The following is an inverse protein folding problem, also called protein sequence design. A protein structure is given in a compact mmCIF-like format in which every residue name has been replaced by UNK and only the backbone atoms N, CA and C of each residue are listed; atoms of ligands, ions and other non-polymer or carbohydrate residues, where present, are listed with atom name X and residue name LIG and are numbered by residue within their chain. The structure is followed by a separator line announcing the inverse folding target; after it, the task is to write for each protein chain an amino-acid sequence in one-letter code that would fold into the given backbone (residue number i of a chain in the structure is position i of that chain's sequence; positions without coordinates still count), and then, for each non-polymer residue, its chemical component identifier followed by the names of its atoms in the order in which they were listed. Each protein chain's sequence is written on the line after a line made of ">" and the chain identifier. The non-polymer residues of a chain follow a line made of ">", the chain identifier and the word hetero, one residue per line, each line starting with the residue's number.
data_IF_496355725158
#
_entry.id   IF_496355725158
#
_cell.length_a   1.000
_cell.length_b   1.000
_cell.length_c   1.000
_cell.angle_alpha   90.00
_cell.angle_beta   90.00
_cell.angle_gamma   90.00
#
_symmetry.space_group_name_H-M   'P 1'
#
loop_
_entity.id
_entity.type
_entity.pdbx_description
1 polymer ?
#
# COMPACT_ATOMS: atom_id res chain seq x y z
N UNK A 1 7.74 2.13 5.51
CA UNK A 1 7.91 4.04 5.66
C UNK A 1 9.73 3.90 6.27
N UNK A 2 10.19 5.03 5.95
CA UNK A 2 11.49 5.79 6.61
C UNK A 2 10.91 6.45 7.61
N UNK A 3 11.71 6.33 8.53
CA UNK A 3 11.85 6.54 9.85
C UNK A 3 13.14 8.20 9.87
N UNK A 4 13.01 9.15 9.52
CA UNK A 4 14.35 9.59 9.26
C UNK A 4 14.84 10.58 10.23
N UNK A 5 13.42 10.80 11.79
CA UNK A 5 13.79 11.42 12.59
C UNK A 5 12.77 11.18 13.30
N UNK A 6 13.11 10.73 14.98
CA UNK A 6 11.99 10.41 16.09
C UNK A 6 12.76 11.45 17.05
N UNK A 7 12.39 12.84 17.37
CA UNK A 7 12.69 12.90 18.52
C UNK A 7 11.10 13.33 19.42
N UNK A 8 11.20 12.48 20.38
CA UNK A 8 9.66 12.38 21.51
C UNK A 8 9.33 13.31 22.23
N UNK A 9 10.79 13.32 22.96
CA UNK A 9 11.13 14.97 23.82
C UNK A 9 10.55 16.36 23.30
N UNK A 10 10.23 16.32 21.86
CA UNK A 10 10.18 17.61 21.05
C UNK A 10 9.20 17.34 20.30
N UNK A 11 8.15 16.30 20.79
CA UNK A 11 6.57 15.78 19.71
C UNK A 11 7.01 15.94 18.10
N UNK A 12 8.30 15.65 17.41
CA UNK A 12 8.74 16.12 16.20
C UNK A 12 8.81 14.26 15.76
N UNK A 13 8.38 14.29 14.60
CA UNK A 13 8.70 12.76 14.00
C UNK A 13 9.23 13.56 12.42
N UNK A 14 9.63 13.24 11.43
CA UNK A 14 9.97 13.26 10.53
C UNK A 14 10.01 11.55 9.43
N UNK A 15 9.34 11.66 8.59
CA UNK A 15 8.67 10.42 7.95
C UNK A 15 9.13 10.52 6.17
N UNK A 16 9.02 9.38 5.65
CA UNK A 16 8.81 9.40 4.24
C UNK A 16 8.31 8.23 3.93
N UNK A 17 6.84 8.11 3.32
CA UNK A 17 5.76 6.89 3.02
C UNK A 17 6.80 6.33 1.86
N UNK A 18 6.91 5.03 1.89
CA UNK A 18 7.59 4.21 0.86
C UNK A 18 6.12 3.61 0.04
N UNK A 19 4.80 3.32 0.57
CA UNK A 19 4.06 2.38 -0.05
C UNK A 19 2.27 2.97 0.73
N UNK A 20 1.52 2.84 0.07
CA UNK A 20 0.34 3.04 0.02
C UNK A 20 -0.27 3.11 1.43
N UNK A 21 -0.38 1.78 2.09
CA UNK A 21 -0.14 1.23 3.37
C UNK A 21 0.53 2.82 4.38
N UNK A 22 1.79 3.00 3.86
CA UNK A 22 2.60 4.16 4.48
C UNK A 22 1.34 5.35 5.05
N UNK A 23 0.78 5.86 3.87
CA UNK A 23 -0.41 7.39 3.05
C UNK A 23 -1.16 7.45 4.27
N UNK A 24 -1.53 5.28 4.56
CA UNK A 24 -2.70 5.28 5.69
C UNK A 24 -2.97 4.86 7.21
N UNK A 25 -1.83 4.42 7.36
CA UNK A 25 -0.75 5.32 8.37
C UNK A 25 -0.72 6.73 9.26
N UNK A 26 0.15 7.41 8.02
CA UNK A 26 -0.58 8.44 8.43
C UNK A 26 -1.34 9.72 8.52
N UNK A 27 -2.59 8.70 8.27
CA UNK A 27 -4.09 9.19 7.71
C UNK A 27 -4.11 9.28 9.64
N UNK A 28 -4.02 8.09 9.64
CA UNK A 28 -4.14 8.04 11.53
C UNK A 28 -3.26 8.60 12.81
N UNK A 29 -1.77 9.16 12.15
CA UNK A 29 -1.00 9.31 12.93
C UNK A 29 -1.61 11.09 13.08
N UNK A 30 -1.65 11.61 11.83
CA UNK A 30 -2.07 13.26 12.00
C UNK A 30 -3.42 13.76 12.47
N UNK A 31 -3.42 14.27 13.31
CA UNK A 31 -4.76 14.89 13.42
C UNK A 31 -4.66 16.57 13.24
N UNK A 32 -6.07 17.19 13.50
CA UNK A 32 -6.83 18.47 13.46
C UNK A 32 -5.52 18.93 14.74
N UNK A 33 -5.22 20.30 14.28
CA UNK A 33 -4.25 21.17 15.43
C UNK A 33 -2.70 20.73 15.13
N UNK A 34 -2.48 19.46 14.33
CA UNK A 34 -0.51 19.55 14.29
C UNK A 34 -0.55 20.49 12.98
N UNK A 35 0.88 20.47 13.53
CA UNK A 35 1.85 21.46 12.22
C UNK A 35 2.85 20.12 11.58
N UNK A 36 2.60 20.23 10.56
CA UNK A 36 2.77 19.14 9.23
C UNK A 36 3.81 20.16 8.20
N UNK A 37 5.33 20.07 8.47
CA UNK A 37 5.87 20.57 7.32
C UNK A 37 6.55 19.68 5.89
N UNK A 38 6.49 19.87 4.96
CA UNK A 38 6.87 19.53 3.53
C UNK A 38 7.16 20.40 2.61
N UNK A 39 8.03 19.58 1.55
CA UNK A 39 8.08 20.59 0.38
C UNK A 39 6.92 20.41 -0.64
N UNK A 40 6.65 21.81 -1.53
CA UNK A 40 5.44 21.62 -1.80
C UNK A 40 5.92 22.80 -3.22
N UNK A 41 5.39 22.47 -4.43
CA UNK A 41 5.67 23.63 -5.57
C UNK A 41 4.12 24.60 -5.25
N UNK A 42 4.56 25.58 -5.60
CA UNK A 42 3.99 26.95 -5.88
C UNK A 42 4.80 28.02 -6.84
N UNK A 43 3.10 28.68 -7.51
CA UNK A 43 2.97 29.29 -8.76
C UNK A 43 3.35 30.33 -7.95
N UNK A 44 4.73 31.26 -8.08
CA UNK A 44 4.92 32.85 -7.54
C UNK A 44 4.06 33.38 -8.57
N UNK A 45 3.35 34.19 -7.88
CA UNK A 45 2.37 35.80 -8.53
C UNK A 45 3.29 36.38 -8.72
N UNK A 46 4.14 36.81 -10.22
CA UNK A 46 4.91 38.11 -9.85
C UNK A 46 4.14 39.78 -10.49
N UNK A 47 4.30 40.07 -9.06
CA UNK A 47 3.35 41.40 -8.67
C UNK A 47 3.67 42.59 -10.12
N UNK A 48 4.48 42.23 -11.22
CA UNK A 48 4.50 43.36 -12.23
C UNK A 48 3.35 43.26 -13.18
N UNK A 49 2.97 44.62 -12.98
CA UNK A 49 1.86 45.10 -13.40
C UNK A 49 1.33 44.60 -15.34
N UNK A 50 2.49 44.63 -16.00
CA UNK A 50 2.78 44.78 -17.32
C UNK A 50 3.21 42.83 -18.12
N UNK A 51 3.58 42.13 -17.32
CA UNK A 51 3.95 40.95 -18.02
C UNK A 51 2.89 39.98 -17.85
N UNK A 52 2.51 38.88 -18.91
CA UNK A 52 1.91 37.53 -18.99
C UNK A 52 2.92 36.73 -18.21
N UNK A 53 2.14 36.33 -16.99
CA UNK A 53 2.78 35.20 -15.97
C UNK A 53 3.44 34.12 -16.49
N UNK A 54 4.50 34.11 -16.58
CA UNK A 54 5.22 32.92 -16.52
C UNK A 54 5.46 32.17 -15.52
N UNK A 55 4.39 31.30 -15.41
CA UNK A 55 4.25 30.34 -13.83
C UNK A 55 4.98 29.40 -14.04
N UNK A 56 5.97 30.31 -13.90
CA UNK A 56 7.00 29.50 -12.57
C UNK A 56 6.96 28.68 -11.41
N UNK A 57 7.07 27.73 -11.54
CA UNK A 57 6.80 26.71 -10.04
C UNK A 57 7.99 26.70 -9.12
N UNK A 58 7.78 27.69 -7.88
CA UNK A 58 9.09 27.62 -7.38
C UNK A 58 8.91 26.33 -6.15
N UNK A 59 9.70 25.37 -6.02
CA UNK A 59 9.99 24.39 -4.60
C UNK A 59 10.19 25.27 -3.47
N UNK A 60 9.14 25.01 -2.53
CA UNK A 60 8.73 25.78 -0.77
C UNK A 60 8.65 24.34 -0.01
N UNK A 61 9.43 25.33 0.90
CA UNK A 61 8.87 24.20 2.35
C UNK A 61 8.00 24.95 2.93
N UNK A 62 6.92 24.65 3.05
CA UNK A 62 5.83 25.78 4.41
C UNK A 62 5.07 24.22 5.31
N UNK A 63 4.88 24.92 6.29
CA UNK A 63 4.36 24.26 7.20
C UNK A 63 2.69 24.71 7.56
N UNK A 64 2.20 23.78 7.59
CA UNK A 64 0.39 24.04 8.19
C UNK A 64 -0.12 23.40 9.07
N UNK A 65 -0.72 24.28 9.92
CA UNK A 65 -1.55 23.71 11.16
C UNK A 65 -2.75 23.09 10.17
N UNK A 66 -3.06 21.67 10.68
CA UNK A 66 -3.85 21.18 10.25
C UNK A 66 -4.90 21.26 10.31
N UNK A 67 -6.04 21.39 9.22
CA UNK A 67 -7.66 21.42 9.74
C UNK A 67 -8.40 20.60 8.94
N UNK A 68 -8.32 20.29 8.09
CA UNK A 68 -8.53 19.08 7.31
C UNK A 68 -7.41 17.97 6.92
N UNK A 69 -7.71 16.57 7.12
CA UNK A 69 -7.00 15.64 6.29
C UNK A 69 -8.06 14.80 5.08
N UNK A 70 -7.22 14.33 4.49
CA UNK A 70 -8.32 13.51 3.55
C UNK A 70 -7.11 12.59 2.39
N UNK A 71 -7.74 11.43 2.29
CA UNK A 71 -7.37 10.34 1.58
C UNK A 71 -8.01 10.66 0.40
N UNK A 72 -7.16 9.90 -1.04
CA UNK A 72 -7.86 9.97 -2.74
C UNK A 72 -8.37 8.90 -2.27
N UNK A 73 -9.19 8.23 -2.89
CA UNK A 73 -10.31 7.03 -3.27
C UNK A 73 -9.09 5.65 -3.31
N UNK A 74 -8.00 6.23 -4.14
CA UNK A 74 -7.27 4.80 -4.28
C UNK A 74 -6.30 4.67 -3.44
N UNK A 75 -5.96 5.69 -2.44
CA UNK A 75 -5.02 6.01 -1.13
C UNK A 75 -3.33 5.71 -2.18
N UNK A 76 -3.26 6.77 -3.15
CA UNK A 76 -1.75 7.11 -3.79
C UNK A 76 -1.79 8.09 -3.26
N UNK A 77 -2.45 9.07 -2.36
CA UNK A 77 -2.07 10.92 -2.27
C UNK A 77 -3.02 11.00 -0.65
N UNK A 78 -2.46 11.31 0.52
CA UNK A 78 -2.93 12.10 1.14
C UNK A 78 -2.64 13.66 1.12
N UNK A 79 -3.89 14.26 1.56
CA UNK A 79 -4.48 15.91 1.62
C UNK A 79 -4.44 16.39 2.80
N UNK A 80 -3.11 17.17 3.11
CA UNK A 80 -3.15 18.01 4.39
C UNK A 80 -3.54 19.51 4.00
N UNK A 81 -4.97 20.03 4.27
CA UNK A 81 -5.00 21.40 4.47
C UNK A 81 -5.34 21.89 5.49
N UNK A 82 -4.70 23.57 5.64
CA UNK A 82 -4.81 24.41 6.84
C UNK A 82 -4.34 25.33 6.60
N UNK A 83 -4.02 26.48 7.69
CA UNK A 83 -3.25 27.48 7.79
C UNK A 83 -1.81 27.43 7.73
N UNK A 84 -1.25 28.05 6.64
CA UNK A 84 0.47 28.62 6.69
C UNK A 84 1.11 29.16 7.83
N UNK A 85 1.55 28.18 8.62
CA UNK A 85 2.35 29.16 9.96
C UNK A 85 3.53 29.28 9.97
N UNK A 86 4.44 28.62 8.54
CA UNK A 86 5.69 28.89 8.19
C UNK A 86 5.85 28.49 7.14
N UNK A 87 7.06 29.47 6.43
CA UNK A 87 7.23 29.46 4.77
C UNK A 87 8.95 29.82 4.62
N UNK A 88 9.47 28.60 4.18
CA UNK A 88 10.93 28.79 3.83
C UNK A 88 11.59 30.46 3.39
N UNK A 89 10.40 30.84 2.37
CA UNK A 89 10.33 32.01 1.15
C UNK A 89 9.75 33.19 1.88
N UNK A 90 10.25 34.32 2.74
CA UNK A 90 9.59 35.40 3.01
C UNK A 90 8.74 36.10 2.00
N UNK A 91 8.66 35.76 0.54
CA UNK A 91 7.87 36.45 -0.17
C UNK A 91 6.55 36.11 -0.27
N UNK A 92 6.36 35.04 0.80
CA UNK A 92 4.63 34.75 0.71
C UNK A 92 3.87 35.00 1.65
N UNK A 93 2.89 34.97 0.89
CA UNK A 93 1.75 35.65 1.63
C UNK A 93 1.61 34.24 2.73
N UNK A 94 1.15 34.60 4.21
CA UNK A 94 0.10 33.48 4.87
C UNK A 94 -1.24 33.47 4.58
N UNK A 95 -1.61 32.68 4.74
CA UNK A 95 -3.19 31.63 4.06
C UNK A 95 -3.42 30.80 4.41
N UNK A 96 -4.14 29.70 3.37
CA UNK A 96 -4.59 28.62 3.50
C UNK A 96 -3.75 27.94 2.08
N UNK A 97 -3.35 26.41 2.79
CA UNK A 97 -2.83 25.85 1.49
C UNK A 97 -3.05 24.47 2.19
N UNK A 98 -2.46 23.66 1.10
CA UNK A 98 -2.80 22.39 0.96
C UNK A 98 -1.81 20.95 0.34
N UNK A 99 -1.06 20.68 1.42
CA UNK A 99 -0.12 19.71 0.70
C UNK A 99 -0.26 18.33 0.49
N UNK A 100 0.10 17.93 -0.35
CA UNK A 100 -0.40 16.67 -0.99
C UNK A 100 0.90 15.92 -0.79
N UNK A 101 0.90 14.51 -0.07
CA UNK A 101 1.93 13.67 -0.05
C UNK A 101 1.43 12.49 -0.86
N UNK A 102 2.61 12.01 -1.02
CA UNK A 102 2.52 10.16 -1.59
C UNK A 102 3.85 9.33 -1.60
N UNK A 103 4.27 8.88 -1.79
CA UNK A 103 5.17 7.68 -1.84
C UNK A 103 6.32 8.72 -2.05
N UNK A 104 7.39 8.53 -0.98
CA UNK A 104 8.77 9.71 -1.66
C UNK A 104 8.62 10.76 -0.74
N UNK A 105 7.49 11.50 -0.88
CA UNK A 105 7.44 12.33 0.26
C UNK A 105 7.63 12.40 1.71
N UNK A 106 8.82 13.33 2.00
CA UNK A 106 9.28 13.42 2.73
C UNK A 106 8.55 14.44 3.44
N UNK A 107 7.86 14.38 4.70
CA UNK A 107 7.35 15.31 5.81
C UNK A 107 7.93 15.37 7.38
N UNK A 108 7.85 16.46 8.03
CA UNK A 108 7.85 16.36 9.67
C UNK A 108 6.34 16.82 10.02
N UNK A 109 6.18 15.92 11.05
CA UNK A 109 4.72 15.70 11.67
C UNK A 109 5.51 16.74 13.30
N UNK A 110 4.91 17.54 13.86
CA UNK A 110 5.17 18.38 14.95
C UNK A 110 3.16 18.00 15.82
N UNK A 111 3.08 17.38 17.18
CA UNK A 111 2.29 17.22 17.65
C UNK A 111 2.25 18.10 18.95
N UNK A 112 1.32 19.11 19.11
CA UNK A 112 1.40 19.83 20.33
C UNK A 112 1.02 18.89 21.51
N UNK A 113 0.14 18.27 21.46
CA UNK A 113 0.13 17.17 22.73
C UNK A 113 0.63 16.11 22.52
N UNK A 114 1.86 15.91 21.77
CA UNK A 114 2.49 14.42 21.74
C UNK A 114 2.17 13.17 20.78
N UNK A 115 2.80 12.65 20.80
CA UNK A 115 2.09 11.27 20.18
C UNK A 115 1.70 10.21 21.16
N UNK A 116 0.66 9.59 20.93
CA UNK A 116 -0.05 8.35 21.42
C UNK A 116 0.90 7.32 21.83
N UNK A 117 0.80 6.13 22.50
CA UNK A 117 1.32 4.89 22.67
C UNK A 117 1.20 4.17 20.84
N UNK A 118 -0.05 4.43 20.51
CA UNK A 118 -0.78 3.86 19.56
C UNK A 118 0.01 4.03 18.53
N UNK A 119 -0.13 5.80 18.04
CA UNK A 119 0.83 6.21 17.10
C UNK A 119 2.27 5.98 17.18
N UNK A 120 2.87 5.63 18.32
CA UNK A 120 4.21 5.52 17.85
C UNK A 120 4.40 4.13 17.94
N UNK A 121 3.47 3.04 18.27
CA UNK A 121 3.82 1.45 17.75
C UNK A 121 3.53 1.81 15.87
N UNK A 122 2.86 2.40 15.53
CA UNK A 122 2.23 2.22 14.25
C UNK A 122 3.39 2.64 13.42
N UNK A 123 4.02 3.98 13.64
CA UNK A 123 5.41 4.25 13.00
C UNK A 123 5.95 3.05 13.18
N UNK A 124 7.07 2.37 13.90
CA UNK A 124 7.16 1.37 14.55
C UNK A 124 7.19 0.29 13.52
N UNK A 125 5.89 -0.21 13.70
CA UNK A 125 5.49 -1.25 12.72
C UNK A 125 5.28 -1.19 11.46
N UNK A 126 4.90 0.31 10.58
CA UNK A 126 5.39 0.35 9.09
C UNK A 126 7.11 0.66 8.81
N UNK A 127 7.73 0.91 9.99
CA UNK A 127 9.30 0.64 9.27
C UNK A 127 9.60 -0.73 9.51
N UNK A 128 8.99 -1.82 10.30
CA UNK A 128 9.37 -3.31 10.32
C UNK A 128 8.68 -3.61 8.89
N UNK A 129 7.82 -3.16 8.61
CA UNK A 129 7.00 -3.60 7.68
C UNK A 129 7.50 -3.45 6.18
N UNK A 130 8.52 -4.24 5.35
CA UNK A 130 9.10 -3.90 4.26
C UNK A 130 8.55 -5.26 3.36
N UNK A 131 7.37 -5.57 3.48
CA UNK A 131 6.76 -6.84 2.65
C UNK A 131 6.67 -6.07 0.94
N UNK A 132 7.62 -6.43 -0.02
CA UNK A 132 7.89 -6.19 -0.88
C UNK A 132 8.02 -7.40 -2.23
N UNK A 133 7.19 -7.46 -2.89
CA UNK A 133 7.86 -8.82 -3.76
C UNK A 133 7.31 -8.83 -5.14
N UNK A 134 8.19 -9.15 -6.43
CA UNK A 134 7.48 -9.05 -7.59
C UNK A 134 6.98 -10.71 -8.24
N UNK A 135 5.52 -10.65 -8.77
CA UNK A 135 5.43 -11.96 -9.39
C UNK A 135 5.43 -11.71 -10.58
N UNK A 136 5.92 -12.65 -11.40
CA UNK A 136 6.17 -13.07 -12.68
C UNK A 136 4.96 -14.29 -13.44
N UNK A 137 4.05 -14.46 -13.82
CA UNK A 137 3.35 -15.80 -14.08
C UNK A 137 3.35 -15.10 -15.73
N UNK A 138 4.26 -16.55 -16.31
CA UNK A 138 4.62 -16.53 -17.53
C UNK A 138 4.17 -17.86 -18.49
N UNK A 139 4.27 -18.04 -19.41
CA UNK A 139 4.18 -18.79 -20.53
C UNK A 139 5.32 -18.81 -21.33
N UNK A 140 5.36 -19.67 -22.88
CA UNK A 140 5.99 -19.11 -23.80
C UNK A 140 5.40 -18.25 -24.75
N UNK A 141 4.33 -17.48 -24.21
CA UNK A 141 3.33 -16.40 -25.17
C UNK A 141 3.44 -15.00 -25.04
N UNK A 142 3.17 -14.94 -23.36
CA UNK A 142 2.81 -13.67 -22.42
C UNK A 142 3.55 -13.67 -20.92
N UNK A 143 3.83 -12.77 -20.44
CA UNK A 143 3.80 -12.67 -18.99
C UNK A 143 2.97 -11.63 -18.40
N UNK A 144 2.74 -11.59 -17.65
CA UNK A 144 2.02 -10.73 -16.33
C UNK A 144 2.78 -10.38 -15.14
N UNK A 145 3.11 -9.04 -14.95
CA UNK A 145 3.91 -8.51 -13.98
C UNK A 145 3.32 -8.05 -12.89
N UNK A 146 3.76 -8.60 -11.31
CA UNK A 146 2.79 -7.77 -10.41
C UNK A 146 3.96 -7.30 -9.39
N UNK A 147 3.60 -6.22 -8.92
CA UNK A 147 4.24 -5.23 -8.02
C UNK A 147 3.32 -5.69 -6.63
N UNK A 148 3.88 -6.25 -5.40
CA UNK A 148 3.19 -6.46 -4.51
C UNK A 148 4.01 -5.70 -3.04
N UNK A 149 3.31 -4.22 -2.83
CA UNK A 149 3.68 -3.70 -1.47
C UNK A 149 2.65 -3.54 -0.45
N UNK A 150 3.33 -4.67 0.69
CA UNK A 150 2.10 -4.49 1.82
C UNK A 150 1.15 -5.22 1.33
N UNK A 151 -0.32 -4.55 1.26
CA UNK A 151 -1.73 -5.36 1.34
C UNK A 151 -1.96 -4.96 -0.41
N UNK A 152 -0.97 -4.06 -1.13
CA UNK A 152 -1.49 -3.59 -2.61
C UNK A 152 -0.73 -4.66 -3.71
N UNK A 153 -1.37 -4.60 -4.71
CA UNK A 153 -1.12 -5.45 -5.82
C UNK A 153 -1.21 -4.43 -6.84
N UNK A 154 -0.09 -3.89 -7.37
CA UNK A 154 -0.57 -3.67 -8.77
C UNK A 154 0.37 -4.23 -10.11
N UNK A 155 -0.21 -4.29 -11.17
CA UNK A 155 -0.34 -4.89 -12.40
C UNK A 155 0.58 -4.02 -13.07
N UNK A 156 1.40 -4.57 -13.39
CA UNK A 156 2.56 -4.15 -14.77
C UNK A 156 2.40 -4.72 -15.77
N UNK A 157 2.87 -3.68 -16.85
CA UNK A 157 2.46 -3.89 -18.38
C UNK A 157 2.87 -5.06 -18.80
N UNK A 158 1.64 -5.77 -19.42
CA UNK A 158 1.83 -7.21 -20.26
C UNK A 158 3.09 -7.32 -21.06
N UNK A 159 3.87 -8.41 -20.72
CA UNK A 159 4.62 -8.79 -22.03
C UNK A 159 4.33 -9.62 -22.62
N UNK A 160 4.57 -9.27 -24.29
CA UNK A 160 4.19 -10.75 -25.22
C UNK A 160 5.43 -11.08 -25.89
N UNK A 161 5.60 -12.45 -25.81
CA UNK A 161 6.92 -12.66 -26.66
C UNK A 161 7.42 -12.53 -28.02
N UNK A 162 5.82 -12.12 -29.30
CA UNK A 162 5.84 -12.09 -30.17
C UNK A 162 6.06 -13.48 -30.82
N UNK A 163 6.02 -14.44 -30.60
CA UNK A 163 5.96 -15.76 -30.72
C UNK A 163 4.54 -16.01 -31.37
N UNK A 164 4.03 -15.90 -32.64
CA UNK A 164 2.80 -16.55 -33.05
C UNK A 164 3.03 -17.88 -33.52
N UNK A 165 2.06 -19.35 -33.14
CA UNK A 165 2.14 -20.36 -34.22
C UNK A 165 2.85 -21.03 -34.32
N UNK A 166 2.90 -22.30 -35.43
CA UNK A 166 3.90 -22.91 -35.77
C UNK A 166 5.56 -22.76 -36.01
N UNK A 167 6.13 -21.40 -35.49
CA UNK A 167 7.45 -21.25 -35.60
C UNK A 167 8.18 -21.50 -34.34
N UNK A 168 8.33 -22.22 -33.52
CA UNK A 168 8.73 -22.87 -32.77
C UNK A 168 10.09 -23.46 -33.00
N UNK A 169 10.24 -23.48 -34.16
CA UNK A 169 11.45 -23.93 -34.57
C UNK A 169 12.30 -23.18 -35.52
N UNK A 170 13.00 -22.70 -35.15
CA UNK A 170 14.51 -21.84 -35.76
C UNK A 170 13.94 -20.29 -35.63
N UNK A 171 15.24 -19.94 -34.86
CA UNK A 171 15.49 -18.30 -34.83
C UNK A 171 14.45 -16.97 -34.06
N UNK A 172 14.80 -16.99 -33.37
CA UNK A 172 15.05 -15.87 -32.66
C UNK A 172 14.97 -15.90 -31.39
N UNK A 173 16.58 -15.78 -30.39
CA UNK A 173 16.47 -15.87 -29.05
C UNK A 173 15.44 -15.50 -28.12
N UNK A 174 15.14 -16.41 -27.30
CA UNK A 174 14.53 -15.82 -26.53
C UNK A 174 14.95 -14.77 -25.19
N UNK A 175 16.41 -14.39 -25.69
CA UNK A 175 16.73 -13.18 -25.33
C UNK A 175 15.74 -12.07 -25.17
N UNK A 176 15.15 -12.07 -26.40
CA UNK A 176 14.75 -10.34 -26.42
C UNK A 176 13.21 -10.32 -25.56
N UNK A 177 12.56 -11.32 -24.71
CA UNK A 177 11.41 -12.05 -24.29
C UNK A 177 11.47 -11.69 -23.11
N UNK A 178 12.51 -12.03 -22.57
CA UNK A 178 13.35 -12.26 -21.43
C UNK A 178 13.58 -10.76 -20.56
N UNK A 179 14.68 -10.67 -22.08
CA UNK A 179 15.28 -8.84 -21.71
C UNK A 179 14.00 -7.88 -21.06
N UNK A 180 12.84 -7.82 -22.31
CA UNK A 180 11.51 -6.84 -21.81
C UNK A 180 11.33 -7.32 -20.15
N UNK A 181 10.81 -8.70 -19.96
CA UNK A 181 10.53 -8.80 -18.23
C UNK A 181 11.90 -8.14 -17.61
N UNK A 182 12.88 -8.12 -17.59
CA UNK A 182 13.99 -7.88 -16.84
C UNK A 182 13.90 -6.48 -16.68
N UNK A 183 13.73 -5.65 -17.75
CA UNK A 183 13.66 -3.98 -17.90
C UNK A 183 12.83 -3.86 -16.91
N UNK A 184 11.38 -4.22 -17.24
CA UNK A 184 10.31 -3.74 -16.42
C UNK A 184 10.52 -4.15 -14.48
N UNK A 185 10.83 -5.35 -14.69
CA UNK A 185 11.33 -5.84 -13.31
C UNK A 185 12.20 -4.77 -12.76
N UNK A 186 13.32 -4.90 -13.82
CA UNK A 186 14.25 -3.74 -12.70
C UNK A 186 13.90 -2.11 -12.44
N UNK A 187 12.93 -1.68 -13.20
CA UNK A 187 11.97 -0.20 -12.92
C UNK A 187 11.17 -0.29 -11.68
N UNK A 188 11.14 -1.28 -11.10
CA UNK A 188 10.25 -1.62 -9.65
C UNK A 188 10.70 -2.29 -8.63
N UNK A 189 11.92 -2.92 -9.19
CA UNK A 189 12.82 -4.14 -8.21
C UNK A 189 13.42 -2.74 -7.25
N UNK A 190 13.41 -2.75 -5.47
CA UNK A 190 14.09 -2.27 -4.84
C UNK A 190 15.22 -3.76 -4.31
N UNK A 191 15.93 -3.58 -3.49
CA UNK A 191 16.90 -3.61 -3.26
C UNK A 191 16.59 -4.49 -2.22
N UNK A 192 16.71 -5.87 -2.13
CA UNK A 192 15.99 -7.29 -0.81
C UNK A 192 14.58 -7.65 -1.43
N UNK A 193 13.95 -7.24 -2.32
CA UNK A 193 12.53 -7.69 -3.20
C UNK A 193 13.09 -8.65 -3.40
N UNK A 194 11.89 -9.62 -3.10
CA UNK A 194 11.62 -10.87 -3.87
C UNK A 194 11.26 -11.46 -5.35
N UNK A 195 11.80 -12.20 -6.06
CA UNK A 195 11.42 -11.89 -7.48
C UNK A 195 10.25 -13.69 -6.96
N UNK A 196 8.81 -13.57 -7.51
CA UNK A 196 8.80 -14.92 -7.71
C UNK A 196 8.29 -15.13 -9.41
N UNK A 197 8.92 -16.54 -9.39
CA UNK A 197 8.24 -16.94 -11.03
C UNK A 197 7.42 -18.01 -11.25
N UNK A 198 6.28 -18.11 -12.06
CA UNK A 198 5.24 -18.86 -11.69
C UNK A 198 4.53 -19.20 -13.63
N UNK A 199 3.91 -20.00 -13.62
CA UNK A 199 3.49 -20.11 -14.55
C UNK A 199 3.35 -21.92 -15.21
N UNK A 200 3.08 -22.14 -16.45
CA UNK A 200 2.58 -23.33 -16.95
C UNK A 200 3.59 -23.55 -17.41
N UNK A 201 4.31 -25.08 -17.90
CA UNK A 201 5.27 -25.65 -18.06
C UNK A 201 7.15 -25.23 -17.90
N UNK A 202 7.72 -25.32 -18.38
CA UNK A 202 9.07 -25.12 -18.15
C UNK A 202 9.83 -23.74 -18.59
N UNK A 203 9.37 -22.87 -18.96
CA UNK A 203 9.55 -20.77 -19.35
C UNK A 203 10.36 -20.21 -18.46
N UNK A 204 9.05 -20.48 -16.64
CA UNK A 204 9.64 -19.93 -15.70
C UNK A 204 10.75 -20.43 -14.88
N UNK A 205 11.23 -21.75 -15.28
CA UNK A 205 12.48 -22.16 -14.74
C UNK A 205 13.82 -21.44 -15.69
N UNK A 206 13.60 -21.48 -17.32
CA UNK A 206 14.35 -20.88 -18.04
C UNK A 206 14.48 -18.79 -17.46
N UNK A 207 12.99 -18.27 -17.82
CA UNK A 207 13.28 -17.12 -16.52
C UNK A 207 13.94 -16.81 -15.97
N UNK A 208 13.80 -17.67 -14.92
CA UNK A 208 14.39 -17.67 -13.49
C UNK A 208 16.02 -17.50 -13.52
N UNK A 209 16.56 -19.17 -14.72
CA UNK A 209 18.10 -18.65 -14.87
C UNK A 209 18.49 -17.80 -15.55
N UNK A 210 17.71 -17.24 -16.50
CA UNK A 210 18.17 -16.41 -17.14
C UNK A 210 18.54 -14.57 -16.11
N UNK A 211 17.47 -14.28 -15.25
CA UNK A 211 17.62 -13.61 -14.54
C UNK A 211 18.98 -13.38 -13.63
N UNK A 212 19.00 -14.62 -13.16
CA UNK A 212 19.93 -14.73 -12.10
C UNK A 212 21.72 -14.76 -12.30
N UNK A 213 21.70 -14.95 -14.19
CA UNK A 213 23.03 -15.55 -14.85
C UNK A 213 23.26 -14.21 -15.27
N UNK A 214 22.13 -13.27 -15.89
CA UNK A 214 22.27 -12.13 -16.59
C UNK A 214 22.25 -10.44 -16.19
N UNK A 215 21.34 -10.70 -15.00
CA UNK A 215 20.68 -9.27 -13.90
C UNK A 215 21.21 -9.84 -12.71
N UNK A 216 22.82 -9.63 -12.13
CA UNK A 216 23.24 -9.09 -11.28
C UNK A 216 22.35 -8.76 -9.75
N UNK A 217 21.77 -7.67 -10.20
CA UNK A 217 20.71 -6.76 -9.58
C UNK A 217 19.81 -8.23 -9.09
N UNK A 218 18.84 -9.19 -9.29
CA UNK A 218 18.00 -9.94 -9.36
C UNK A 218 18.33 -11.04 -7.98
N UNK A 219 18.72 -11.02 -7.13
CA UNK A 219 19.57 -12.03 -6.26
C UNK A 219 18.31 -12.83 -5.25
N UNK A 220 17.37 -12.76 -5.07
CA UNK A 220 16.17 -13.15 -4.81
C UNK A 220 15.54 -13.85 -5.67
N UNK A 221 15.90 -14.99 -7.13
CA UNK A 221 14.61 -15.33 -7.27
C UNK A 221 14.27 -16.75 -7.34
N UNK A 222 13.10 -16.99 -6.81
CA UNK A 222 12.24 -18.26 -6.67
C UNK A 222 11.29 -18.95 -7.74
N UNK A 223 11.49 -19.84 -7.70
CA UNK A 223 10.21 -20.61 -8.91
C UNK A 223 9.03 -20.96 -8.03
N UNK A 224 7.98 -21.03 -8.10
CA UNK A 224 6.79 -21.38 -7.77
C UNK A 224 5.81 -22.16 -8.79
N UNK A 225 5.89 -23.47 -8.12
CA UNK A 225 5.12 -24.88 -8.71
C UNK A 225 3.62 -24.24 -8.71
N UNK A 226 2.81 -25.32 -9.29
CA UNK A 226 1.29 -25.65 -8.83
C UNK A 226 0.88 -24.20 -9.60
N UNK A 227 0.87 -23.57 -11.04
CA UNK A 227 0.35 -22.69 -11.63
C UNK A 227 0.65 -22.76 -12.83
N UNK A 228 -1.32 -22.79 -13.77
CA UNK A 228 -1.26 -22.64 -14.66
C UNK A 228 -1.73 -22.41 -15.79
N UNK A 229 -1.91 -20.90 -15.02
CA UNK A 229 -2.21 -20.05 -15.69
C UNK A 229 -1.32 -18.96 -15.99
N UNK A 230 -0.71 -18.17 -16.77
CA UNK A 230 -0.12 -17.07 -17.24
C UNK A 230 -0.55 -15.97 -17.52
N UNK A 231 0.28 -14.95 -17.59
CA UNK A 231 -0.72 -13.23 -17.87
C UNK A 231 -0.97 -12.99 -16.96
N UNK A 232 -1.37 -12.02 -16.73
CA UNK A 232 -2.68 -10.73 -15.67
C UNK A 232 -3.18 -11.51 -15.00
N UNK A 233 -4.39 -12.80 -15.64
CA UNK A 233 -4.57 -13.50 -14.65
C UNK A 233 -4.25 -14.11 -13.90
N UNK A 234 -2.73 -14.99 -14.52
CA UNK A 234 -1.75 -15.77 -13.52
C UNK A 234 -1.09 -15.20 -12.73
N UNK A 235 -0.95 -14.03 -12.57
CA UNK A 235 -0.53 -12.91 -10.89
C UNK A 235 -2.13 -12.71 -10.27
N UNK A 236 -3.14 -12.74 -10.41
CA UNK A 236 -4.11 -12.83 -9.72
C UNK A 236 -4.47 -14.19 -8.85
N UNK A 237 -4.27 -15.08 -9.52
CA UNK A 237 -3.72 -17.04 -9.67
C UNK A 237 -2.99 -16.66 -8.29
N UNK A 238 -1.72 -16.52 -8.79
CA UNK A 238 -0.80 -16.86 -8.30
C UNK A 238 -0.76 -16.14 -6.56
N UNK A 239 -1.59 -14.99 -6.02
CA UNK A 239 -1.87 -14.95 -4.73
C UNK A 239 -2.99 -15.73 -4.00
N UNK A 240 -3.18 -16.88 -5.10
CA UNK A 240 -4.30 -17.87 -4.34
C UNK A 240 -3.30 -18.88 -4.11
N UNK A 241 -1.99 -19.13 -4.64
CA UNK A 241 -1.10 -20.77 -4.57
C UNK A 241 -0.41 -20.86 -3.45
N UNK A 242 -1.17 -22.02 -2.60
CA UNK A 242 -0.65 -22.41 -1.55
C UNK A 242 1.16 -22.29 -1.38
N UNK A 243 1.95 -22.36 -2.82
CA UNK A 243 2.98 -22.85 -2.46
C UNK A 243 3.94 -21.32 -2.49
N UNK A 244 3.08 -20.27 -2.98
CA UNK A 244 3.71 -19.24 -3.07
C UNK A 244 3.18 -18.32 -1.68
N UNK A 245 2.25 -18.70 -1.08
CA UNK A 245 1.24 -18.21 0.10
C UNK A 245 2.73 -18.64 1.39
N UNK A 246 3.17 -20.15 1.08
CA UNK A 246 4.21 -21.07 2.06
C UNK A 246 6.12 -20.13 2.16
N UNK A 247 6.04 -19.86 0.83
CA UNK A 247 6.78 -18.96 0.14
C UNK A 247 7.27 -17.76 0.80
N UNK A 248 6.14 -16.85 1.11
CA UNK A 248 5.96 -15.45 1.35
C UNK A 248 6.33 -15.55 3.07
N UNK A 249 5.67 -16.49 3.60
CA UNK A 249 6.06 -16.77 5.04
C UNK A 249 5.01 -15.92 5.68
N UNK A 250 4.96 -14.81 6.75
CA UNK A 250 4.61 -14.05 7.69
C UNK A 250 3.88 -12.57 7.07
N UNK A 251 4.21 -12.96 5.79
CA UNK A 251 4.20 -11.28 5.14
C UNK A 251 2.27 -10.77 5.55
N UNK A 252 2.22 -9.58 5.22
CA UNK A 252 0.75 -9.01 5.78
C UNK A 252 -0.56 -9.48 4.93
N UNK A 253 -0.30 -9.87 4.01
CA UNK A 253 -1.42 -10.28 2.82
C UNK A 253 -1.28 -12.07 3.13
N UNK A 254 -0.31 -12.50 3.34
CA UNK A 254 -0.26 -13.97 4.01
C UNK A 254 -1.34 -14.00 5.27
N UNK A 255 -0.77 -13.27 6.15
CA UNK A 255 -1.83 -12.98 7.65
C UNK A 255 -3.14 -12.64 7.24
N UNK A 256 -3.60 -11.69 6.17
CA UNK A 256 -4.87 -11.40 5.53
C UNK A 256 -5.59 -12.71 5.44
N UNK A 257 -4.62 -13.40 4.46
CA UNK A 257 -5.54 -14.58 3.73
C UNK A 257 -6.05 -15.38 4.59
N UNK A 258 -4.94 -16.26 5.63
CA UNK A 258 -5.16 -16.45 6.82
C UNK A 258 -6.70 -16.42 7.27
N UNK A 259 -6.58 -15.39 8.37
CA UNK A 259 -7.46 -14.01 8.58
C UNK A 259 -9.16 -14.71 8.14
N UNK A 260 -9.03 -14.49 6.37
CA UNK A 260 -10.45 -14.59 5.90
C UNK A 260 -10.48 -15.76 5.49
N UNK A 261 -10.03 -16.91 5.67
CA UNK A 261 -9.88 -18.23 5.64
C UNK A 261 -10.82 -18.75 7.01
N UNK A 262 -10.32 -18.14 8.35
CA UNK A 262 -11.13 -18.57 9.60
C UNK A 262 -12.45 -17.95 9.64
N UNK A 263 -12.45 -16.29 9.43
CA UNK A 263 -13.47 -15.39 9.29
C UNK A 263 -15.06 -16.69 8.40
N UNK A 264 -14.50 -17.14 7.11
CA UNK A 264 -15.49 -18.11 6.28
C UNK A 264 -15.63 -19.11 6.85
N UNK A 265 -15.03 -19.79 7.51
CA UNK A 265 -15.43 -21.10 8.69
C UNK A 265 -15.70 -20.74 9.95
N UNK A 266 -15.56 -20.10 10.14
CA UNK A 266 -16.52 -19.51 11.57
C UNK A 266 -18.05 -19.36 10.98
N UNK A 267 -18.36 -18.10 9.89
CA UNK A 267 -19.37 -18.05 9.09
C UNK A 267 -20.19 -18.85 8.43
N UNK A 268 -19.31 -20.67 8.24
CA UNK A 268 -19.88 -21.49 7.78
C UNK A 268 -20.49 -22.37 8.92
N UNK A 269 -19.96 -22.24 9.97
CA UNK A 269 -20.28 -23.23 11.44
C UNK A 269 -21.16 -21.89 12.38
N UNK A 270 -21.55 -21.16 11.94
CA UNK A 270 -23.09 -20.17 12.34
C UNK A 270 -21.84 -19.92 13.98
N UNK A 271 -20.80 -19.77 13.84
CA UNK A 271 -20.01 -19.38 15.23
C UNK A 271 -20.37 -17.78 14.78
N UNK A 272 -20.53 -17.07 16.19
CA UNK A 272 -21.09 -15.47 16.19
C UNK A 272 -20.03 -14.79 16.82
N UNK A 273 -18.23 -15.21 17.00
CA UNK A 273 -16.95 -14.84 17.12
C UNK A 273 -16.88 -14.28 15.60
N UNK A 274 -17.64 -13.31 14.73
CA UNK A 274 -17.21 -12.72 13.48
C UNK A 274 -17.84 -11.15 13.67
N UNK A 275 -17.63 -10.14 13.28
CA UNK A 275 -18.23 -8.90 13.12
C UNK A 275 -17.57 -8.53 11.36
N UNK A 276 -19.27 -8.32 10.99
CA UNK A 276 -19.98 -7.88 9.53
C UNK A 276 -20.01 -6.74 9.48
N UNK A 277 -19.90 -6.11 8.37
CA UNK A 277 -19.90 -4.82 7.88
C UNK A 277 -19.54 -3.52 9.06
N UNK A 278 -19.18 -2.15 8.31
CA UNK A 278 -18.78 -1.21 9.36
C UNK A 278 -19.32 -1.07 11.47
N UNK A 279 -21.16 -1.25 10.96
CA UNK A 279 -21.77 -1.12 12.15
C UNK A 279 -21.28 -2.32 13.56
N UNK A 280 -20.91 -3.30 13.19
CA UNK A 280 -20.97 -4.68 13.84
C UNK A 280 -19.29 -4.46 14.52
N UNK A 281 -18.70 -3.94 13.68
CA UNK A 281 -17.04 -3.96 13.69
C UNK A 281 -16.89 -3.03 14.53
N UNK A 282 -17.58 -1.69 14.20
CA UNK A 282 -17.69 -0.79 15.65
C UNK A 282 -18.26 -0.72 16.82
N UNK A 283 -19.24 -1.59 17.15
CA UNK A 283 -19.77 -2.12 18.53
C UNK A 283 -18.57 -3.08 19.45
N UNK A 284 -17.98 -4.07 18.14
CA UNK A 284 -16.80 -5.07 18.52
C UNK A 284 -15.35 -4.28 19.19
N UNK A 285 -15.57 -3.13 18.67
CA UNK A 285 -14.08 -2.38 18.68
C UNK A 285 -14.15 -2.11 20.55
N UNK A 286 -15.41 -1.40 20.23
CA UNK A 286 -15.76 -0.21 21.50
C UNK A 286 -15.55 -1.39 22.44
N UNK A 287 -16.06 -2.63 22.93
CA UNK A 287 -16.39 -3.97 23.62
C UNK A 287 -14.88 -4.71 23.93
N UNK A 288 -13.77 -3.96 22.91
CA UNK A 288 -12.47 -4.72 22.88
C UNK A 288 -12.23 -6.10 22.46
N UNK A 289 -13.43 -6.76 21.50
CA UNK A 289 -13.58 -7.83 21.41
C UNK A 289 -12.68 -8.43 19.70
N UNK A 290 -12.66 -7.36 19.37
CA UNK A 290 -11.46 -7.77 17.60
C UNK A 290 -10.16 -8.18 18.17
N UNK A 291 -10.28 -9.19 17.57
CA UNK A 291 -8.47 -9.75 17.29
C UNK A 291 -7.72 -9.07 16.27
N UNK A 292 -8.77 -9.38 15.39
CA UNK A 292 -7.74 -8.90 13.98
C UNK A 292 -9.33 -8.42 12.94
N UNK A 293 -9.11 -7.01 12.05
CA UNK A 293 -10.13 -6.46 11.79
C UNK A 293 -9.20 -6.44 10.15
N UNK A 294 -10.37 -6.47 9.19
CA UNK A 294 -9.91 -6.68 7.91
C UNK A 294 -10.52 -5.41 7.18
N UNK A 295 -10.32 -4.48 6.82
CA UNK A 295 -11.22 -3.36 6.21
C UNK A 295 -10.98 -3.08 4.84
N UNK A 296 -11.38 -3.43 3.61
CA UNK A 296 -11.26 -2.99 2.39
C UNK A 296 -11.33 -1.52 1.59
N UNK A 297 -10.42 -0.60 1.07
CA UNK A 297 -10.52 0.74 1.01
C UNK A 297 -11.76 1.16 0.16
N UNK A 298 -12.51 0.52 -0.13
CA UNK A 298 -13.86 0.73 -0.36
C UNK A 298 -14.77 1.91 0.34
N UNK A 299 -14.55 1.45 1.76
CA UNK A 299 -15.30 1.76 2.50
C UNK A 299 -15.26 3.31 2.76
N UNK A 300 -13.67 4.09 2.12
CA UNK A 300 -13.27 5.42 2.15
C UNK A 300 -14.72 6.17 1.10
N UNK A 301 -15.27 5.18 0.16
CA UNK A 301 -15.89 5.96 -1.01
C UNK A 301 -17.35 5.42 -0.72
N UNK A 302 -17.85 4.80 0.89
CA UNK A 302 -19.37 4.74 0.64
C UNK A 302 -19.79 6.19 1.09
N UNK A 303 -20.53 6.46 0.64
CA UNK A 303 -21.50 7.95 1.16
C UNK A 303 -21.87 7.44 1.90
N UNK A 304 -21.93 8.62 3.32
CA UNK A 304 -22.31 8.58 4.72
C UNK A 304 -21.43 7.96 5.68
N UNK A 305 -20.37 7.16 5.33
CA UNK A 305 -19.61 7.01 6.24
C UNK A 305 -18.01 8.29 6.01
N UNK A 306 -17.81 8.78 6.92
CA UNK A 306 -16.93 9.48 7.50
C UNK A 306 -15.47 9.11 7.65
N UNK A 307 -14.12 9.57 6.90
CA UNK A 307 -13.08 8.76 7.17
C UNK A 307 -12.61 8.58 8.50
N UNK A 308 -12.94 9.58 9.24
CA UNK A 308 -12.90 10.22 10.88
C UNK A 308 -13.17 8.75 11.98
N UNK A 309 -14.66 8.18 11.58
CA UNK A 309 -15.05 7.26 11.99
C UNK A 309 -14.33 5.94 11.45
N UNK A 310 -13.69 5.91 10.35
CA UNK A 310 -13.00 4.51 9.72
C UNK A 310 -11.86 4.57 10.99
N UNK A 311 -11.27 5.85 11.04
CA UNK A 311 -9.84 5.78 11.48
C UNK A 311 -9.98 5.57 13.37
N UNK A 312 -11.40 6.13 13.60
CA UNK A 312 -11.97 5.57 14.77
C UNK A 312 -11.74 4.16 15.16
N UNK A 313 -12.36 3.57 14.32
CA UNK A 313 -12.99 2.22 14.19
C UNK A 313 -11.05 1.70 14.98
N UNK A 314 -10.25 2.08 13.87
CA UNK A 314 -9.25 0.98 14.02
C UNK A 314 -8.03 1.50 15.04
N UNK A 315 -8.23 2.83 15.35
CA UNK A 315 -7.36 3.02 16.49
C UNK A 315 -8.09 2.52 17.86
N UNK A 316 -9.49 2.33 17.96
CA UNK A 316 -9.74 1.70 19.31
C UNK A 316 -9.40 0.07 18.97
N UNK A 317 -9.29 -0.65 18.06
CA UNK A 317 -8.92 -1.83 17.67
C UNK A 317 -7.70 -2.21 18.53
N UNK A 318 -6.35 -1.31 17.92
CA UNK A 318 -5.03 -1.17 18.40
C UNK A 318 -5.24 -0.94 19.49
N UNK A 319 -5.77 -0.15 20.03
CA UNK A 319 -6.29 0.44 21.38
C UNK A 319 -6.34 -0.63 22.49
N UNK A 320 -7.58 -1.69 22.07
CA UNK A 320 -7.32 -2.97 22.34
C UNK A 320 -6.11 -4.61 22.02
N UNK A 321 -5.45 -3.63 21.59
CA UNK A 321 -4.61 -4.73 21.45
C UNK A 321 -4.43 -5.41 20.20
N UNK A 322 -5.67 -5.30 19.22
CA UNK A 322 -6.42 -6.14 18.06
C UNK A 322 -5.43 -5.22 16.75
N UNK A 323 -5.23 -6.41 15.72
CA UNK A 323 -4.25 -6.01 14.80
C UNK A 323 -5.52 -5.35 13.50
N UNK A 324 -4.88 -4.56 12.93
CA UNK A 324 -5.60 -3.62 11.38
C UNK A 324 -5.09 -3.86 10.51
N UNK A 325 -5.44 -4.58 9.06
CA UNK A 325 -5.42 -4.33 7.29
C UNK A 325 -5.90 -4.08 7.06
N UNK A 326 -5.72 -3.20 6.20
CA UNK A 326 -6.03 -2.54 4.57
C UNK A 326 -6.08 -3.38 3.78
N UNK A 327 -7.10 -3.27 3.10
CA UNK A 327 -6.81 -4.01 1.60
C UNK A 327 -7.30 -3.51 0.67
N UNK A 328 -6.32 -3.46 -0.68
CA UNK A 328 -6.72 -3.17 -1.91
C UNK A 328 -8.13 -3.55 -2.30
N UNK A 329 -8.98 -2.78 -2.78
CA UNK A 329 -10.43 -3.08 -3.07
C UNK A 329 -10.59 -3.47 -4.46
N UNK A 330 -9.36 -3.40 -5.57
CA UNK A 330 -9.25 -4.18 -6.80
C UNK A 330 -8.93 -6.02 -6.31
N UNK A 331 -8.02 -6.03 -5.64
CA UNK A 331 -7.59 -7.34 -5.43
C UNK A 331 -9.02 -8.43 -5.06
N UNK A 332 -8.52 -9.68 -5.15
CA UNK A 332 -9.54 -10.76 -4.23
C UNK A 332 -9.94 -10.83 -3.69
N UNK A 333 -9.34 -10.65 -2.32
CA UNK A 333 -8.72 -10.59 -1.35
C UNK A 333 -10.12 -9.24 -0.69
N UNK A 334 -9.63 -8.30 -1.03
CA UNK A 334 -10.41 -7.06 -1.16
C UNK A 334 -11.84 -6.74 -1.56
N UNK A 335 -11.84 -7.78 -2.68
CA UNK A 335 -13.33 -8.42 -2.90
C UNK A 335 -14.09 -9.16 -2.74
N UNK A 336 -13.27 -9.95 -2.00
CA UNK A 336 -14.42 -10.82 -0.38
C UNK A 336 -14.50 -10.01 0.43
N UNK A 337 -13.64 -9.33 1.36
CA UNK A 337 -14.25 -8.43 2.16
C UNK A 337 -15.41 -7.12 1.54
N UNK A 338 -14.97 -6.59 0.68
CA UNK A 338 -16.17 -6.10 -0.13
C UNK A 338 -17.73 -6.40 -0.01
N UNK A 339 -17.70 -8.21 -0.32
CA UNK A 339 -18.65 -8.65 -0.40
C UNK A 339 -19.70 -9.23 0.92
N UNK A 340 -18.43 -8.61 2.04
CA UNK A 340 -18.94 -9.16 3.79
C UNK A 340 -19.46 -7.78 3.92
N UNK A 341 -19.70 -6.19 3.54
CA UNK A 341 -20.09 -4.95 4.03
C UNK A 341 -18.63 -4.39 3.94
N UNK A 342 -17.50 -4.63 3.24
CA UNK A 342 -16.24 -3.33 3.02
C UNK A 342 -15.27 -3.28 4.85
N UNK A 343 -15.67 -4.41 5.82
CA UNK A 343 -14.93 -4.49 6.97
C UNK A 343 -15.60 -5.75 7.54
N UNK A 344 -14.37 -6.77 8.09
CA UNK A 344 -14.53 -8.14 8.69
C UNK A 344 -13.73 -8.05 9.80
N UNK A 345 -14.35 -8.15 10.78
CA UNK A 345 -13.49 -8.47 12.55
C UNK A 345 -13.57 -10.19 12.84
N UNK A 346 -12.25 -10.50 13.31
CA UNK A 346 -12.41 -12.02 13.96
C UNK A 346 -12.29 -11.41 15.22
N UNK A 347 -13.08 -11.87 15.93
CA UNK A 347 -13.48 -11.92 17.37
C UNK A 347 -12.59 -12.35 18.42
N UNK A 348 -12.42 -12.41 19.46
CA UNK A 348 -12.09 -13.21 20.51
C UNK A 348 -13.39 -13.63 21.77
N UNK A 349 -13.99 -13.09 21.79
CA UNK A 349 -15.22 -13.15 22.18
C UNK A 349 -16.24 -12.87 21.68
N UNK A 350 -17.82 -13.27 21.62
CA UNK A 350 -19.03 -13.06 21.25
C UNK A 350 -19.31 -11.54 22.00
N UNK A 351 -19.70 -10.49 20.94
CA UNK A 351 -20.65 -9.33 21.55
C UNK A 351 -21.80 -9.43 22.16
N UNK A 352 -22.53 -8.95 22.91
CA UNK A 352 -24.11 -8.82 22.75
C UNK A 352 -24.91 -7.82 22.39
#
# INVERSE_FOLDING_TARGET
>A
MIINRLELVHNIVVLTPEQPDDLWILRRIISKGDLVKSETSRVVKDTAEYARPDKERVKVVITVEVEQIRLDATISRIRISGQIVDVSNDIMSKGFHSLSISEGHRLSIKKPEGFSQVQINLIHGAEASKDSYLIVALDGREAGIGNVKGTHLKILPTVESGLTGKMYVQSKKPTNYFDKIADILGSEYREKDQIFVLGPGTTKNSLANYLMQNRKQFDRVSVIEGSDVAGEDGVYVAMRNPNLQEALGETRLSKVSKILVEIMRRISLNDNRVALAFNDNFKAAKGGAIESLVVSEVVFSLKGLEEDFIVELLNSVEESRGETFLLDSTTDLGKQVNSLGGAVGLLRFVVA
#
